data_IF_458256938609
#
_entry.id   IF_458256938609
#
_cell.length_a   1.000
_cell.length_b   1.000
_cell.length_c   1.000
_cell.angle_alpha   90.00
_cell.angle_beta   90.00
_cell.angle_gamma   90.00
#
_symmetry.space_group_name_H-M   'P 1'
#
loop_
_entity.id
_entity.type
_entity.pdbx_description
1 polymer ?
#
# COMPACT_ATOMS: atom_id res chain seq x y z
N UNK A 1 60.21 -13.79 -7.26
CA UNK A 1 59.29 -14.79 -7.30
C UNK A 1 58.42 -14.07 -7.04
N UNK A 2 57.51 -14.18 -8.21
CA UNK A 2 56.39 -14.58 -8.92
C UNK A 2 54.76 -14.62 -8.24
N UNK A 3 54.26 -13.98 -8.47
CA UNK A 3 53.20 -13.89 -9.61
C UNK A 3 51.66 -14.63 -9.29
N UNK A 4 50.84 -14.31 -9.59
CA UNK A 4 49.59 -14.66 -10.35
C UNK A 4 48.35 -14.81 -8.97
N UNK A 5 47.71 -14.48 -9.10
CA UNK A 5 46.15 -14.66 -9.64
C UNK A 5 45.32 -15.89 -9.28
N UNK A 6 43.94 -15.68 -9.26
CA UNK A 6 42.88 -15.46 -9.99
C UNK A 6 42.21 -14.47 -9.42
N UNK A 7 41.48 -13.50 -9.40
CA UNK A 7 40.46 -13.16 -10.38
C UNK A 7 39.23 -13.80 -10.82
N UNK A 8 37.76 -13.27 -10.75
CA UNK A 8 36.34 -13.24 -11.09
C UNK A 8 35.59 -14.75 -10.06
N UNK A 9 34.44 -13.72 -10.02
CA UNK A 9 33.43 -13.42 -10.44
C UNK A 9 32.20 -13.38 -10.19
N UNK A 10 31.10 -12.83 -9.80
CA UNK A 10 29.83 -12.76 -9.25
C UNK A 10 29.46 -12.38 -8.11
N UNK A 11 28.72 -11.36 -7.87
CA UNK A 11 27.63 -10.52 -8.24
C UNK A 11 27.17 -8.94 -8.12
N UNK A 12 27.97 -8.31 -8.59
CA UNK A 12 27.31 -6.82 -8.39
C UNK A 12 25.35 -7.02 -8.17
N UNK A 13 24.95 -6.33 -6.98
CA UNK A 13 23.82 -5.56 -6.66
C UNK A 13 23.87 -4.06 -6.22
N UNK A 14 24.48 -3.48 -6.72
CA UNK A 14 24.48 -2.09 -6.42
C UNK A 14 22.96 -1.89 -6.11
N UNK A 15 22.63 -1.79 -4.65
CA UNK A 15 21.38 -0.87 -3.91
C UNK A 15 21.66 0.30 -4.24
N UNK A 16 20.94 1.17 -5.57
CA UNK A 16 20.33 2.24 -5.91
C UNK A 16 20.97 4.11 -4.58
N UNK A 17 21.92 4.28 -4.70
CA UNK A 17 21.82 5.75 -4.05
C UNK A 17 20.79 6.26 -5.15
N UNK A 18 19.61 6.56 -3.97
CA UNK A 18 18.59 7.53 -4.38
C UNK A 18 19.02 8.96 -4.09
N UNK A 19 20.07 9.36 -4.73
CA UNK A 19 20.05 10.07 -4.34
C UNK A 19 20.14 10.82 -5.99
N UNK A 20 18.63 11.28 -6.54
CA UNK A 20 18.40 11.69 -7.68
C UNK A 20 17.22 13.10 -7.06
N UNK A 21 17.73 14.52 -7.47
CA UNK A 21 17.01 15.26 -7.90
C UNK A 21 15.85 15.77 -7.95
N UNK A 22 15.50 16.15 -6.64
CA UNK A 22 14.02 17.37 -6.99
C UNK A 22 14.03 17.83 -8.23
N UNK A 23 13.96 17.80 -9.06
CA UNK A 23 13.49 18.34 -10.26
C UNK A 23 12.49 19.15 -10.24
N UNK A 24 12.17 19.85 -10.65
CA UNK A 24 11.34 21.33 -10.41
C UNK A 24 9.95 20.50 -10.91
N UNK A 25 9.18 19.95 -10.46
CA UNK A 25 7.60 19.82 -10.85
C UNK A 25 7.16 20.55 -11.33
N UNK A 26 7.27 20.77 -12.69
CA UNK A 26 7.05 20.96 -13.60
C UNK A 26 5.66 20.79 -13.39
N UNK A 27 4.30 22.01 -13.33
CA UNK A 27 2.90 21.79 -13.68
C UNK A 27 2.65 20.89 -15.05
N UNK A 28 2.76 19.64 -15.41
CA UNK A 28 2.58 18.91 -16.32
C UNK A 28 1.08 19.82 -16.71
N UNK A 29 1.02 20.76 -17.84
CA UNK A 29 0.25 21.38 -18.15
C UNK A 29 -0.59 20.82 -19.02
N UNK A 30 -1.42 19.85 -18.33
CA UNK A 30 -2.47 19.31 -19.02
C UNK A 30 -3.19 20.82 -19.85
N UNK A 31 -3.31 21.07 -20.99
CA UNK A 31 -3.95 22.30 -21.71
C UNK A 31 -5.01 21.45 -21.79
N UNK A 32 -6.00 22.02 -20.70
CA UNK A 32 -7.52 22.29 -20.32
C UNK A 32 -7.32 23.67 -21.21
N UNK A 33 -7.45 23.60 -22.30
CA UNK A 33 -7.55 25.21 -22.62
C UNK A 33 -8.76 25.90 -22.33
N UNK A 34 -8.47 26.43 -21.13
CA UNK A 34 -9.40 27.25 -20.43
C UNK A 34 -10.26 27.83 -21.72
N UNK A 35 -11.83 27.46 -22.07
CA UNK A 35 -12.59 27.93 -22.96
C UNK A 35 -13.14 28.81 -21.58
N UNK A 36 -12.69 30.25 -21.77
CA UNK A 36 -13.73 30.51 -21.10
C UNK A 36 -14.62 30.79 -21.02
N UNK A 37 -15.84 30.84 -20.49
CA UNK A 37 -17.07 30.75 -20.21
C UNK A 37 -18.07 31.74 -21.42
N UNK A 38 -17.52 32.62 -21.53
CA UNK A 38 -17.70 33.50 -22.69
C UNK A 38 -18.05 33.27 -23.80
N UNK A 39 -16.75 32.26 -24.33
CA UNK A 39 -16.45 31.31 -25.26
C UNK A 39 -17.50 29.95 -25.76
N UNK A 40 -17.98 29.10 -24.25
CA UNK A 40 -18.81 28.45 -24.01
C UNK A 40 -19.95 29.17 -24.35
N UNK A 41 -20.63 30.18 -23.58
CA UNK A 41 -21.66 30.99 -24.09
C UNK A 41 -21.91 31.83 -25.71
N UNK A 42 -20.64 32.06 -26.24
CA UNK A 42 -20.83 32.49 -27.59
C UNK A 42 -21.03 31.80 -28.49
N UNK A 43 -20.64 30.47 -28.36
CA UNK A 43 -20.38 28.94 -29.26
C UNK A 43 -22.23 28.55 -29.06
N UNK A 44 -22.46 28.43 -27.97
CA UNK A 44 -24.19 28.04 -27.28
C UNK A 44 -24.89 29.18 -27.54
N UNK A 45 -24.97 30.90 -28.37
CA UNK A 45 -25.42 31.47 -28.83
C UNK A 45 -25.83 31.10 -30.36
N UNK A 46 -24.86 30.89 -30.59
CA UNK A 46 -24.57 30.78 -32.28
C UNK A 46 -25.00 29.18 -32.67
N UNK A 47 -25.23 28.25 -31.47
CA UNK A 47 -25.58 27.17 -31.68
C UNK A 47 -27.69 27.25 -31.78
N UNK A 48 -27.83 28.37 -30.96
CA UNK A 48 -29.62 28.43 -30.71
C UNK A 48 -29.74 29.24 -31.93
N UNK A 49 -29.18 30.58 -32.26
CA UNK A 49 -29.62 30.84 -33.63
C UNK A 49 -29.30 30.30 -34.88
N UNK A 50 -28.90 28.95 -35.30
CA UNK A 50 -28.68 28.10 -36.12
C UNK A 50 -29.74 27.37 -36.01
N UNK A 51 -30.31 27.02 -35.03
CA UNK A 51 -31.38 25.92 -34.36
C UNK A 51 -32.65 26.84 -34.99
N UNK A 52 -32.54 28.13 -34.44
CA UNK A 52 -33.90 28.45 -34.77
C UNK A 52 -34.08 28.93 -36.43
N UNK A 53 -32.90 29.52 -36.65
CA UNK A 53 -32.84 29.70 -38.49
C UNK A 53 -33.33 28.43 -39.02
N UNK A 54 -33.00 27.31 -38.24
CA UNK A 54 -33.28 25.88 -39.23
C UNK A 54 -34.65 25.36 -38.84
N UNK A 55 -34.85 25.92 -37.91
CA UNK A 55 -37.32 25.83 -37.37
C UNK A 55 -37.72 26.45 -38.43
N UNK A 56 -37.31 27.90 -38.26
CA UNK A 56 -37.81 28.76 -39.21
C UNK A 56 -38.03 28.32 -40.49
N UNK A 57 -37.11 28.47 -41.40
CA UNK A 57 -36.91 27.60 -42.49
C UNK A 57 -37.78 26.23 -42.74
N UNK A 58 -37.85 25.28 -41.86
CA UNK A 58 -38.94 24.15 -41.67
C UNK A 58 -40.20 24.50 -41.19
N UNK A 59 -40.31 25.84 -41.12
CA UNK A 59 -41.76 25.93 -41.00
C UNK A 59 -42.26 26.98 -41.85
N UNK A 60 -41.74 27.50 -42.89
CA UNK A 60 -41.83 27.96 -43.56
C UNK A 60 -42.21 26.86 -44.96
N UNK A 61 -41.55 26.20 -45.37
CA UNK A 61 -41.39 24.98 -45.55
C UNK A 61 -42.65 24.10 -45.91
N UNK A 62 -43.15 24.22 -44.31
CA UNK A 62 -44.58 23.45 -43.76
C UNK A 62 -45.74 23.96 -44.55
N UNK A 63 -45.44 25.42 -44.61
CA UNK A 63 -46.36 26.57 -45.36
C UNK A 63 -46.79 26.42 -46.34
N UNK A 64 -45.48 26.14 -47.35
CA UNK A 64 -45.20 25.89 -48.85
C UNK A 64 -45.81 24.33 -48.95
N UNK A 65 -46.10 23.34 -48.51
CA UNK A 65 -46.40 22.44 -48.12
C UNK A 65 -48.08 22.32 -48.22
N UNK A 66 -48.71 22.97 -46.93
CA UNK A 66 -49.87 23.46 -46.86
C UNK A 66 -50.72 23.96 -48.03
N UNK A 67 -49.64 25.20 -48.35
CA UNK A 67 -50.44 26.41 -49.83
C UNK A 67 -50.29 24.98 -51.31
N UNK A 68 -49.51 23.90 -51.06
CA UNK A 68 -49.97 23.26 -52.75
C UNK A 68 -50.90 22.15 -52.13
N UNK A 69 -51.10 21.69 -50.78
CA UNK A 69 -51.84 20.62 -50.64
C UNK A 69 -53.29 20.87 -50.34
N UNK A 70 -53.68 22.58 -50.08
CA UNK A 70 -55.22 22.73 -50.12
C UNK A 70 -55.35 22.61 -51.53
N UNK A 71 -56.67 21.60 -51.38
CA UNK A 71 -57.56 21.56 -52.50
C UNK A 71 -58.88 22.89 -52.39
N UNK A 72 -59.52 23.29 -53.48
CA UNK A 72 -60.30 24.03 -53.52
C UNK A 72 -60.98 24.95 -52.42
N UNK A 73 -61.13 24.49 -51.46
CA UNK A 73 -61.58 24.26 -49.67
C UNK A 73 -61.20 25.56 -49.06
N UNK A 74 -60.52 26.19 -49.23
CA UNK A 74 -59.48 27.54 -48.30
C UNK A 74 -59.80 28.59 -49.65
N UNK A 75 -60.81 29.34 -48.66
CA UNK A 75 -61.41 30.76 -49.39
C UNK A 75 -60.41 31.37 -49.68
N UNK A 76 -59.00 31.48 -48.82
CA UNK A 76 -57.53 31.49 -49.59
C UNK A 76 -57.01 31.59 -50.72
N UNK A 77 -57.20 30.20 -50.78
CA UNK A 77 -56.26 29.49 -52.51
C UNK A 77 -57.35 30.16 -53.76
N UNK A 78 -58.15 30.92 -53.76
CA UNK A 78 -59.35 31.83 -54.69
C UNK A 78 -58.26 32.47 -55.61
N UNK A 79 -56.88 33.03 -55.67
CA UNK A 79 -56.44 33.76 -55.98
C UNK A 79 -54.88 33.14 -56.71
N UNK A 80 -54.84 31.37 -56.58
CA UNK A 80 -54.01 30.74 -57.24
C UNK A 80 -54.36 30.07 -58.22
N UNK A 81 -54.05 30.42 -59.71
CA UNK A 81 -54.62 29.69 -60.81
C UNK A 81 -54.22 27.91 -60.30
N UNK A 82 -55.15 27.11 -60.78
CA UNK A 82 -54.89 25.52 -60.66
C UNK A 82 -52.86 25.25 -61.50
N UNK A 83 -53.10 25.63 -62.68
CA UNK A 83 -51.84 25.39 -63.20
C UNK A 83 -50.31 25.76 -62.39
N UNK A 84 -50.91 27.17 -61.42
CA UNK A 84 -49.37 27.03 -60.38
C UNK A 84 -49.37 26.12 -58.83
N UNK A 85 -51.21 25.59 -58.90
CA UNK A 85 -50.53 24.79 -57.61
C UNK A 85 -49.93 23.41 -58.34
N UNK A 86 -50.08 22.81 -59.87
CA UNK A 86 -49.51 21.88 -60.20
C UNK A 86 -47.72 22.39 -60.18
N UNK A 87 -47.57 23.30 -60.72
CA UNK A 87 -46.13 23.52 -60.46
C UNK A 87 -45.70 23.70 -59.42
N UNK A 88 -46.16 24.00 -57.87
CA UNK A 88 -45.74 24.42 -56.89
C UNK A 88 -45.46 22.55 -56.36
N UNK A 89 -46.75 22.03 -56.73
CA UNK A 89 -46.30 20.56 -56.55
C UNK A 89 -45.33 19.64 -56.86
N UNK A 90 -45.34 19.98 -57.92
CA UNK A 90 -43.89 19.39 -58.58
C UNK A 90 -42.67 19.69 -58.17
N UNK A 91 -42.28 21.26 -57.61
CA UNK A 91 -41.37 21.38 -57.19
C UNK A 91 -41.03 21.21 -55.97
N UNK A 92 -42.14 20.92 -55.53
CA UNK A 92 -41.93 20.10 -53.67
C UNK A 92 -41.53 18.68 -53.78
N UNK A 93 -41.97 18.06 -55.13
CA UNK A 93 -41.92 16.89 -54.81
C UNK A 93 -40.17 16.40 -55.70
N UNK A 94 -39.91 17.51 -56.59
CA UNK A 94 -38.47 17.26 -56.75
C UNK A 94 -37.73 18.07 -55.33
N UNK A 95 -37.99 18.86 -54.29
CA UNK A 95 -37.39 19.17 -53.58
C UNK A 95 -36.98 18.06 -52.59
N UNK A 96 -38.14 17.36 -52.29
CA UNK A 96 -38.48 15.86 -51.13
C UNK A 96 -37.61 14.61 -51.91
N UNK A 97 -37.51 14.76 -53.23
CA UNK A 97 -36.77 13.28 -54.18
C UNK A 97 -35.16 13.82 -53.63
N UNK A 98 -34.76 15.31 -53.96
CA UNK A 98 -33.30 16.19 -53.70
C UNK A 98 -32.90 15.59 -52.19
N UNK A 99 -34.02 15.76 -51.13
CA UNK A 99 -33.23 15.60 -49.60
C UNK A 99 -33.40 14.26 -49.48
N UNK A 100 -33.93 13.22 -50.23
CA UNK A 100 -33.92 11.77 -49.90
C UNK A 100 -32.61 11.44 -51.06
N UNK A 101 -32.36 11.22 -51.50
CA UNK A 101 -31.10 11.24 -52.71
C UNK A 101 -29.85 12.04 -53.01
N UNK A 102 -29.59 12.60 -52.18
CA UNK A 102 -29.06 13.74 -51.45
C UNK A 102 -27.87 13.64 -53.28
N UNK A 103 -28.67 14.23 -54.26
CA UNK A 103 -28.15 14.77 -55.42
C UNK A 103 -27.64 16.00 -55.60
N UNK A 104 -26.43 16.35 -55.97
CA UNK A 104 -25.97 17.48 -56.46
C UNK A 104 -27.16 18.73 -56.54
N UNK A 105 -26.80 19.69 -55.93
CA UNK A 105 -27.58 20.45 -56.20
C UNK A 105 -28.54 21.34 -57.10
N UNK A 106 -29.63 21.64 -57.40
CA UNK A 106 -30.69 21.93 -58.72
C UNK A 106 -29.24 23.34 -59.45
N UNK A 107 -29.06 23.91 -58.28
CA UNK A 107 -27.69 25.20 -59.06
C UNK A 107 -27.18 24.35 -59.62
N UNK A 108 -25.88 23.49 -59.93
CA UNK A 108 -24.90 22.97 -60.19
C UNK A 108 -25.23 21.74 -61.62
N UNK A 109 -26.32 21.95 -62.08
CA UNK A 109 -27.23 21.11 -62.95
C UNK A 109 -26.98 22.49 -64.30
N UNK A 110 -27.49 23.80 -63.91
CA UNK A 110 -27.09 24.43 -64.73
C UNK A 110 -26.24 24.04 -65.81
N UNK A 111 -24.86 23.99 -65.42
CA UNK A 111 -23.50 24.10 -65.95
C UNK A 111 -22.88 22.65 -66.77
N UNK A 112 -23.84 21.33 -65.79
CA UNK A 112 -23.31 19.96 -66.56
C UNK A 112 -24.45 19.27 -67.08
N UNK A 113 -24.34 19.39 -69.01
CA UNK A 113 -25.47 18.58 -69.57
C UNK A 113 -25.15 17.16 -69.40
N UNK A 114 -26.26 16.45 -69.01
CA UNK A 114 -26.50 15.05 -68.57
C UNK A 114 -25.88 14.36 -67.09
N UNK A 115 -26.45 14.24 -66.20
CA UNK A 115 -26.29 13.63 -64.84
C UNK A 115 -27.48 13.04 -64.97
N UNK A 116 -27.33 11.74 -66.07
CA UNK A 116 -28.39 10.53 -65.84
C UNK A 116 -27.96 9.49 -64.43
N UNK A 117 -28.48 9.88 -63.59
CA UNK A 117 -28.39 8.64 -62.32
C UNK A 117 -29.70 7.67 -62.55
N UNK A 118 -29.55 6.46 -63.25
CA UNK A 118 -30.63 5.63 -63.26
C UNK A 118 -32.01 6.10 -64.22
N UNK A 119 -31.36 6.10 -65.51
CA UNK A 119 -32.08 6.37 -66.52
C UNK A 119 -33.47 7.77 -66.54
N UNK A 120 -33.80 8.20 -65.10
CA UNK A 120 -34.88 8.95 -64.86
C UNK A 120 -34.30 10.42 -65.84
N UNK A 121 -34.92 10.81 -66.98
CA UNK A 121 -34.20 12.29 -67.46
C UNK A 121 -35.85 13.01 -66.95
N UNK A 122 -35.16 14.31 -66.84
CA UNK A 122 -35.73 15.40 -66.23
C UNK A 122 -36.75 15.55 -64.82
N UNK A 123 -36.36 15.79 -63.68
CA UNK A 123 -36.89 16.57 -62.60
C UNK A 123 -37.26 17.90 -63.33
N UNK A 124 -38.50 18.44 -63.72
CA UNK A 124 -39.16 19.51 -64.37
C UNK A 124 -38.13 20.40 -63.29
N UNK A 125 -38.10 21.81 -64.46
CA UNK A 125 -37.37 22.63 -63.90
C UNK A 125 -38.21 24.04 -64.45
N UNK A 126 -39.09 23.73 -63.02
CA UNK A 126 -39.74 24.77 -63.06
C UNK A 126 -39.91 26.25 -63.19
N UNK A 127 -39.87 26.90 -63.76
CA UNK A 127 -39.28 28.48 -63.72
C UNK A 127 -41.08 29.26 -63.53
N UNK A 128 -40.83 29.66 -62.46
CA UNK A 128 -41.76 30.92 -62.05
C UNK A 128 -41.61 32.30 -62.40
N UNK A 129 -42.64 32.90 -63.33
CA UNK A 129 -43.11 34.34 -63.36
C UNK A 129 -42.75 35.16 -62.10
N UNK A 130 -42.79 36.42 -62.48
CA UNK A 130 -41.67 37.62 -61.29
C UNK A 130 -43.44 37.38 -60.78
N UNK A 131 -44.70 37.70 -61.45
CA UNK A 131 -45.91 37.69 -61.01
C UNK A 131 -46.45 36.26 -59.78
N UNK A 132 -46.31 35.31 -60.66
CA UNK A 132 -46.37 33.88 -59.98
C UNK A 132 -45.82 34.06 -58.75
N UNK A 133 -44.53 34.20 -58.55
CA UNK A 133 -43.35 34.37 -57.35
C UNK A 133 -43.99 35.17 -56.54
N UNK A 134 -44.53 36.32 -56.98
CA UNK A 134 -45.61 37.25 -55.65
C UNK A 134 -46.44 36.58 -55.24
N UNK A 135 -47.58 35.81 -55.75
CA UNK A 135 -48.78 35.23 -55.58
C UNK A 135 -48.37 34.13 -54.88
N UNK A 136 -47.11 33.05 -55.25
CA UNK A 136 -46.86 32.41 -53.93
C UNK A 136 -46.49 32.92 -52.65
N UNK A 137 -45.65 34.27 -52.84
CA UNK A 137 -45.32 34.96 -51.39
C UNK A 137 -46.00 34.90 -50.88
N UNK A 138 -47.40 35.56 -51.03
CA UNK A 138 -48.49 36.11 -50.55
C UNK A 138 -49.12 35.15 -49.94
N UNK A 139 -49.51 34.17 -50.84
CA UNK A 139 -50.05 32.88 -50.33
C UNK A 139 -49.30 32.29 -48.54
N UNK A 140 -48.42 32.30 -49.21
CA UNK A 140 -47.31 31.40 -47.82
C UNK A 140 -46.78 32.19 -46.68
N UNK A 141 -46.86 33.72 -47.01
CA UNK A 141 -47.11 34.93 -45.81
C UNK A 141 -48.59 34.82 -45.04
N UNK A 142 -49.63 34.50 -45.80
CA UNK A 142 -51.19 34.78 -45.09
C UNK A 142 -51.46 33.26 -44.34
N UNK A 143 -50.35 32.30 -44.69
CA UNK A 143 -50.25 31.14 -44.09
C UNK A 143 -49.52 30.82 -42.76
N UNK A 144 -48.68 31.16 -42.88
CA UNK A 144 -47.84 31.72 -41.90
C UNK A 144 -48.06 32.84 -40.78
N UNK A 145 -48.49 33.27 -41.11
CA UNK A 145 -49.84 34.48 -40.47
C UNK A 145 -50.54 33.77 -39.40
N UNK A 146 -51.46 33.35 -40.61
CA UNK A 146 -52.10 32.11 -39.38
C UNK A 146 -51.90 31.22 -38.67
N UNK A 147 -50.83 30.18 -38.91
CA UNK A 147 -50.36 29.72 -38.05
C UNK A 147 -49.81 30.13 -36.85
N UNK A 148 -48.93 30.88 -37.09
CA UNK A 148 -48.39 32.26 -36.01
C UNK A 148 -49.27 32.72 -34.99
N UNK A 149 -50.72 33.25 -35.48
CA UNK A 149 -52.02 33.42 -35.16
C UNK A 149 -52.70 32.44 -34.20
N UNK A 150 -52.72 31.55 -34.82
CA UNK A 150 -52.90 29.98 -34.11
C UNK A 150 -52.04 29.33 -33.11
N UNK A 151 -50.57 29.54 -32.81
CA UNK A 151 -49.70 29.26 -32.15
C UNK A 151 -50.29 30.50 -30.47
N UNK A 152 -50.16 31.57 -31.00
CA UNK A 152 -50.11 32.66 -29.94
C UNK A 152 -51.49 32.36 -29.03
N UNK A 153 -52.60 32.07 -29.93
CA UNK A 153 -53.85 31.91 -29.29
C UNK A 153 -54.07 30.57 -28.55
N UNK A 154 -52.82 29.55 -29.04
CA UNK A 154 -52.74 28.17 -28.14
C UNK A 154 -51.84 28.66 -26.95
N UNK A 155 -50.76 28.81 -27.23
CA UNK A 155 -49.79 29.73 -26.35
C UNK A 155 -50.44 30.54 -25.16
N UNK A 156 -51.71 31.45 -25.42
CA UNK A 156 -52.01 32.25 -24.43
C UNK A 156 -52.88 31.52 -23.13
N UNK A 157 -53.64 30.58 -23.87
CA UNK A 157 -54.55 29.40 -23.21
C UNK A 157 -53.93 28.01 -22.69
N UNK A 158 -52.26 27.87 -22.63
CA UNK A 158 -51.42 27.27 -21.74
C UNK A 158 -51.25 27.90 -20.76
N UNK A 159 -51.57 29.40 -20.31
CA UNK A 159 -50.70 30.41 -19.39
C UNK A 159 -49.65 30.70 -19.94
N UNK A 160 -49.14 30.74 -20.97
CA UNK A 160 -47.50 31.09 -21.24
C UNK A 160 -47.82 32.91 -21.49
N UNK A 161 -46.82 33.36 -20.95
CA UNK A 161 -46.97 35.28 -21.26
C UNK A 161 -45.88 35.49 -22.20
N UNK A 162 -46.30 35.95 -22.83
CA UNK A 162 -46.29 36.45 -24.28
C UNK A 162 -45.20 37.84 -23.76
N UNK A 163 -45.23 38.61 -22.81
CA UNK A 163 -44.76 40.01 -22.25
C UNK A 163 -43.21 39.41 -21.65
N UNK A 164 -43.49 37.91 -20.85
CA UNK A 164 -41.51 37.80 -20.22
C UNK A 164 -41.01 36.63 -21.32
N UNK A 165 -41.78 36.46 -22.22
CA UNK A 165 -41.06 36.19 -23.81
C UNK A 165 -40.56 36.67 -24.93
N UNK A 166 -41.17 37.78 -24.73
CA UNK A 166 -39.95 39.41 -25.94
C UNK A 166 -39.27 39.73 -24.87
N UNK A 167 -39.51 39.60 -23.84
CA UNK A 167 -38.61 40.53 -22.67
C UNK A 167 -37.02 39.91 -22.37
N UNK A 168 -36.84 38.56 -22.55
CA UNK A 168 -35.56 38.26 -22.30
C UNK A 168 -35.27 36.88 -23.48
N UNK A 169 -34.21 37.37 -23.99
CA UNK A 169 -33.80 37.10 -25.20
C UNK A 169 -32.78 36.25 -24.49
N UNK A 170 -31.99 36.22 -23.71
CA UNK A 170 -31.13 35.23 -22.86
C UNK A 170 -32.20 34.39 -22.29
N UNK A 171 -31.80 33.08 -23.37
CA UNK A 171 -31.56 31.54 -22.96
C UNK A 171 -31.95 31.45 -21.48
N UNK A 172 -32.45 30.35 -20.83
CA UNK A 172 -32.88 29.81 -19.48
C UNK A 172 -31.19 29.14 -19.11
N UNK A 173 -31.10 28.62 -20.47
CA UNK A 173 -29.65 27.53 -20.56
C UNK A 173 -28.43 28.25 -19.97
N UNK A 174 -28.55 29.35 -21.08
CA UNK A 174 -27.19 30.11 -20.79
C UNK A 174 -27.57 31.01 -18.91
N UNK A 175 -28.35 31.58 -18.78
CA UNK A 175 -28.66 31.89 -17.49
C UNK A 175 -28.30 30.74 -16.39
N UNK A 176 -28.75 29.78 -16.51
CA UNK A 176 -28.16 28.35 -15.45
C UNK A 176 -26.31 28.03 -15.74
N UNK A 177 -25.93 28.52 -16.95
CA UNK A 177 -25.00 28.10 -16.59
C UNK A 177 -23.70 28.89 -16.51
N UNK A 178 -24.35 30.62 -16.37
CA UNK A 178 -23.42 31.16 -15.62
C UNK A 178 -23.62 31.18 -13.92
N UNK A 179 -25.07 30.75 -13.81
CA UNK A 179 -25.19 30.28 -12.34
C UNK A 179 -24.51 29.27 -11.54
N UNK A 180 -24.39 28.33 -12.18
CA UNK A 180 -23.46 27.17 -11.88
C UNK A 180 -22.07 27.56 -12.34
N UNK A 181 -21.25 28.25 -12.35
CA UNK A 181 -20.29 28.98 -12.48
C UNK A 181 -20.02 29.75 -11.04
N UNK A 182 -20.78 30.43 -10.99
CA UNK A 182 -20.36 31.48 -9.83
C UNK A 182 -20.65 31.22 -8.34
N UNK A 183 -21.45 29.82 -8.02
CA UNK A 183 -21.59 29.50 -6.41
C UNK A 183 -21.13 27.85 -6.52
N UNK A 184 -21.27 27.26 -7.63
CA UNK A 184 -21.12 25.95 -7.38
C UNK A 184 -19.57 25.27 -7.38
N UNK A 185 -18.59 26.06 -8.48
CA UNK A 185 -17.54 26.27 -8.62
C UNK A 185 -16.37 26.84 -7.63
N UNK A 186 -16.55 27.37 -6.87
CA UNK A 186 -15.90 28.42 -6.21
C UNK A 186 -15.46 27.70 -4.80
N UNK A 187 -17.15 27.18 -4.65
CA UNK A 187 -17.67 26.39 -3.32
C UNK A 187 -16.76 24.93 -3.69
N UNK A 188 -16.64 24.37 -4.43
CA UNK A 188 -16.06 23.22 -4.88
C UNK A 188 -14.69 22.65 -4.90
N UNK A 189 -14.22 24.30 -5.43
CA UNK A 189 -12.35 24.25 -5.37
C UNK A 189 -12.55 24.98 -3.62
N UNK A 190 -13.25 25.34 -3.40
CA UNK A 190 -12.68 25.65 -1.93
C UNK A 190 -12.39 24.66 -1.13
N UNK A 191 -13.83 23.76 -0.86
CA UNK A 191 -13.54 22.61 -0.43
C UNK A 191 -12.45 21.60 -0.67
N UNK A 192 -12.28 21.58 -2.17
CA UNK A 192 -10.73 20.93 -2.33
C UNK A 192 -9.69 21.13 -1.75
N UNK A 193 -9.57 22.43 -1.63
CA UNK A 193 -8.11 23.43 -1.05
C UNK A 193 -8.43 22.85 0.46
N UNK A 194 -8.99 22.98 0.82
CA UNK A 194 -9.29 23.11 2.87
C UNK A 194 -8.83 21.15 2.62
N UNK A 195 -9.44 20.32 1.87
CA UNK A 195 -9.21 19.10 1.99
C UNK A 195 -7.46 18.88 1.50
N UNK A 196 -7.28 19.31 0.57
CA UNK A 196 -5.54 19.11 0.37
C UNK A 196 -4.82 20.07 1.91
N UNK A 197 -5.24 21.04 2.04
CA UNK A 197 -4.54 21.73 3.71
C UNK A 197 -4.62 20.59 4.43
N UNK A 198 -5.45 20.58 4.55
CA UNK A 198 -6.25 19.42 6.02
C UNK A 198 -4.77 17.65 5.87
N UNK A 199 -4.53 17.03 4.62
CA UNK A 199 -3.83 16.42 4.39
C UNK A 199 -2.71 16.78 4.48
N UNK A 200 -1.95 18.27 4.07
CA UNK A 200 -0.84 18.46 3.88
C UNK A 200 -0.25 18.59 5.65
N UNK A 201 -0.95 19.34 6.57
CA UNK A 201 -0.71 18.97 7.79
C UNK A 201 -0.44 18.05 8.52
N UNK A 202 -1.59 16.72 8.13
CA UNK A 202 -1.22 15.64 8.95
C UNK A 202 0.00 14.79 8.12
N UNK A 203 0.86 15.05 6.71
CA UNK A 203 1.68 14.42 5.97
C UNK A 203 2.81 15.09 6.91
N UNK A 204 2.86 16.34 7.34
CA UNK A 204 3.78 17.34 8.35
C UNK A 204 4.05 16.84 9.68
N UNK A 205 2.65 16.49 10.47
CA UNK A 205 2.41 15.39 11.92
C UNK A 205 2.85 14.25 11.43
N UNK A 206 2.46 13.42 10.07
CA UNK A 206 3.46 12.04 10.56
C UNK A 206 4.89 11.91 10.41
N UNK A 207 5.15 12.95 9.61
CA UNK A 207 6.94 12.89 8.85
C UNK A 207 7.49 13.77 10.68
N UNK A 208 6.93 14.32 11.08
CA UNK A 208 8.15 14.54 12.00
C UNK A 208 7.36 13.77 14.10
N UNK A 209 6.14 12.96 13.58
CA UNK A 209 6.05 11.66 14.31
C UNK A 209 7.31 10.73 13.90
N UNK A 210 7.83 10.68 12.89
CA UNK A 210 8.38 9.56 12.45
C UNK A 210 9.84 9.87 12.49
N UNK A 211 10.09 10.60 12.76
CA UNK A 211 11.57 11.52 13.00
C UNK A 211 11.94 11.44 14.23
N UNK A 212 10.65 12.13 15.63
CA UNK A 212 10.96 11.39 16.60
C UNK A 212 11.05 9.83 17.24
N UNK A 213 10.17 9.50 16.67
CA UNK A 213 10.49 8.07 16.42
C UNK A 213 11.81 7.44 16.57
N UNK A 214 12.51 8.18 15.28
CA UNK A 214 13.60 7.29 14.77
C UNK A 214 15.02 7.77 15.65
N UNK A 215 14.66 9.10 16.26
CA UNK A 215 15.40 9.68 17.53
C UNK A 215 15.58 8.39 18.59
N UNK A 216 14.04 7.82 19.17
CA UNK A 216 13.63 7.32 20.27
C UNK A 216 14.13 6.41 19.79
N UNK A 217 14.52 5.20 18.66
CA UNK A 217 14.68 3.74 17.95
C UNK A 217 16.56 3.87 17.88
N UNK A 218 16.86 4.89 17.84
CA UNK A 218 18.28 5.25 17.46
C UNK A 218 19.24 5.24 19.07
N UNK A 219 18.57 7.01 19.44
CA UNK A 219 19.52 7.39 20.71
C UNK A 219 19.47 6.88 21.54
N UNK A 220 18.10 6.35 22.03
CA UNK A 220 18.03 6.10 23.25
C UNK A 220 18.35 4.59 23.39
N UNK A 221 17.92 3.99 22.62
CA UNK A 221 18.58 2.69 22.55
C UNK A 221 20.02 2.05 22.43
N UNK A 222 20.59 2.93 21.72
CA UNK A 222 22.06 3.19 21.75
C UNK A 222 22.97 3.22 23.17
N UNK A 223 21.86 4.21 23.46
CA UNK A 223 22.50 4.55 25.30
C UNK A 223 22.22 3.50 25.88
N UNK A 224 21.26 2.53 25.92
CA UNK A 224 20.73 1.85 26.66
C UNK A 224 21.28 0.78 26.41
N UNK A 225 22.10 0.60 25.45
CA UNK A 225 22.85 -1.01 24.93
C UNK A 225 24.48 -0.31 25.62
N UNK A 226 24.79 0.39 25.29
CA UNK A 226 26.09 0.78 25.77
C UNK A 226 25.73 0.70 27.16
N UNK A 227 25.06 1.33 27.97
CA UNK A 227 24.99 1.24 29.97
C UNK A 227 25.07 -0.01 30.13
N UNK A 228 23.67 -0.92 29.20
CA UNK A 228 24.01 -2.37 29.86
C UNK A 228 25.66 -3.28 29.29
N UNK A 229 25.81 -3.03 28.44
CA UNK A 229 27.34 -3.54 28.24
C UNK A 229 28.66 -2.57 29.18
N UNK A 230 28.59 -1.40 29.45
CA UNK A 230 29.26 -0.96 30.64
C UNK A 230 28.70 -1.94 32.01
N UNK A 231 27.51 -1.90 31.94
CA UNK A 231 26.88 -2.68 33.11
C UNK A 231 27.46 -4.30 33.29
N UNK A 232 27.70 -4.91 32.58
CA UNK A 232 28.57 -6.25 31.91
C UNK A 232 29.92 -5.92 32.12
N UNK A 233 30.41 -5.18 31.87
CA UNK A 233 31.94 -5.08 31.68
C UNK A 233 32.09 -5.14 33.18
N UNK A 234 31.62 -4.25 34.14
CA UNK A 234 31.52 -3.81 35.72
C UNK A 234 31.30 -5.44 36.26
N UNK A 235 30.25 -5.61 36.11
CA UNK A 235 30.20 -7.40 36.53
C UNK A 235 31.63 -8.48 36.26
N UNK A 236 31.79 -7.96 35.04
CA UNK A 236 32.57 -9.31 34.75
C UNK A 236 34.46 -8.66 35.67
N UNK A 237 34.59 -7.40 35.86
CA UNK A 237 35.81 -6.70 36.63
C UNK A 237 35.32 -7.43 37.98
N UNK A 238 34.16 -6.92 38.64
CA UNK A 238 34.30 -7.69 39.98
C UNK A 238 33.82 -8.72 40.16
N UNK A 239 34.11 -10.15 38.98
CA UNK A 239 33.96 -11.17 39.35
C UNK A 239 35.42 -11.68 39.38
N UNK A 240 36.08 -10.70 38.44
CA UNK A 240 37.77 -10.92 38.26
C UNK A 240 38.36 -10.82 39.56
N UNK A 241 38.13 -10.08 40.27
CA UNK A 241 38.47 -9.47 41.66
C UNK A 241 38.20 -10.29 42.40
N UNK A 242 36.99 -10.74 42.51
CA UNK A 242 36.51 -11.65 43.49
C UNK A 242 37.15 -13.00 43.49
N UNK A 243 37.65 -13.52 42.34
CA UNK A 243 38.68 -14.93 41.63
C UNK A 243 39.52 -14.13 42.54
N UNK A 244 40.54 -13.41 42.21
CA UNK A 244 41.80 -13.26 42.96
C UNK A 244 41.81 -13.27 44.25
N UNK A 245 40.90 -12.72 44.93
CA UNK A 245 40.50 -12.40 46.39
C UNK A 245 40.28 -13.78 46.94
N UNK A 246 39.61 -14.71 46.62
CA UNK A 246 39.41 -16.03 46.63
C UNK A 246 40.69 -16.73 46.34
N UNK A 247 41.12 -16.49 45.39
CA UNK A 247 42.88 -17.44 45.13
C UNK A 247 43.90 -16.45 46.47
N UNK A 248 43.51 -15.81 46.56
CA UNK A 248 44.62 -15.17 48.10
C UNK A 248 44.19 -15.53 49.24
N UNK A 249 42.46 -15.72 49.46
CA UNK A 249 42.08 -15.97 50.62
C UNK A 249 42.72 -18.05 50.90
N UNK A 250 42.54 -18.62 49.71
CA UNK A 250 42.93 -20.13 49.79
C UNK A 250 44.08 -20.17 49.99
N UNK A 251 45.37 -19.67 49.52
CA UNK A 251 46.84 -19.64 49.63
C UNK A 251 47.05 -18.96 50.83
N UNK A 252 46.27 -18.03 51.87
CA UNK A 252 46.78 -17.35 53.18
C UNK A 252 46.35 -18.58 54.11
N UNK A 253 44.56 -19.65 53.86
CA UNK A 253 44.55 -20.77 54.45
C UNK A 253 45.68 -21.90 54.49
N UNK A 254 46.26 -21.98 53.06
CA UNK A 254 46.97 -23.25 52.91
C UNK A 254 48.54 -22.93 53.70
N UNK A 255 48.75 -21.59 53.58
CA UNK A 255 49.83 -21.05 54.85
C UNK A 255 49.84 -21.29 55.95
N UNK A 256 48.63 -20.88 56.71
CA UNK A 256 48.28 -21.51 58.21
C UNK A 256 48.38 -23.12 58.29
N UNK A 257 47.73 -23.78 57.44
CA UNK A 257 47.46 -25.29 57.40
C UNK A 257 49.03 -25.64 57.93
N UNK A 258 49.51 -25.23 56.53
CA UNK A 258 51.25 -25.93 56.66
C UNK A 258 51.56 -26.29 58.06
N UNK A 259 51.85 -25.07 58.86
CA UNK A 259 52.75 -25.31 59.93
C UNK A 259 51.79 -26.21 61.22
N UNK A 260 50.51 -26.28 61.41
CA UNK A 260 49.68 -27.23 61.85
C UNK A 260 49.77 -28.56 61.48
N UNK A 261 49.83 -28.89 60.62
CA UNK A 261 50.10 -30.40 59.71
C UNK A 261 51.22 -30.52 60.21
N UNK A 262 52.37 -29.99 59.86
CA UNK A 262 53.95 -30.22 59.86
C UNK A 262 54.16 -30.64 61.30
N UNK A 263 53.34 -29.91 62.54
CA UNK A 263 53.47 -30.05 63.86
C UNK A 263 52.83 -31.17 64.65
N UNK A 264 51.71 -31.60 63.41
CA UNK A 264 50.79 -32.91 63.85
C UNK A 264 51.73 -34.25 63.07
N UNK A 265 52.23 -34.06 62.18
CA UNK A 265 53.37 -34.74 61.84
C UNK A 265 55.00 -35.37 63.16
N UNK A 266 55.05 -34.50 63.50
CA UNK A 266 56.44 -34.49 64.23
C UNK A 266 56.07 -35.13 65.75
N UNK A 267 54.48 -34.37 66.01
CA UNK A 267 53.76 -35.29 67.07
C UNK A 267 53.49 -36.79 66.72
N UNK A 268 53.10 -36.96 66.20
CA UNK A 268 52.81 -38.48 65.04
C UNK A 268 54.52 -39.28 65.11
N UNK A 269 55.30 -39.12 64.88
CA UNK A 269 56.72 -39.36 64.57
C UNK A 269 57.40 -39.49 65.69
N UNK A 270 57.30 -38.68 66.94
CA UNK A 270 57.93 -39.25 68.25
C UNK A 270 56.47 -40.40 69.14
N UNK A 271 55.50 -39.87 68.62
CA UNK A 271 54.81 -41.38 69.27
C UNK A 271 54.52 -42.24 68.76
N UNK A 272 54.79 -42.79 67.41
CA UNK A 272 55.58 -44.00 66.83
C UNK A 272 56.85 -44.16 67.08
N UNK A 273 57.88 -43.35 67.81
CA UNK A 273 59.21 -44.02 67.88
C UNK A 273 59.55 -44.07 69.39
N UNK A 274 58.35 -43.42 70.47
CA UNK A 274 58.23 -44.17 71.60
C UNK A 274 57.62 -45.38 71.71
N UNK A 275 56.69 -45.47 70.93
CA UNK A 275 56.00 -47.21 70.72
C UNK A 275 57.19 -48.10 70.36
N UNK A 276 57.86 -47.84 69.36
CA UNK A 276 58.52 -48.40 68.59
C UNK A 276 60.07 -48.70 69.67
N UNK A 277 60.15 -47.69 70.76
CA UNK A 277 61.06 -48.06 71.64
C UNK A 277 60.56 -48.57 72.83
N UNK A 278 59.12 -48.70 73.00
CA UNK A 278 58.38 -49.56 74.30
C UNK A 278 58.60 -51.31 73.54
N UNK A 279 58.21 -51.25 72.64
CA UNK A 279 58.07 -52.44 71.61
C UNK A 279 60.01 -53.07 71.88
N UNK A 280 60.45 -52.70 71.55
CA UNK A 280 62.02 -52.89 71.44
C UNK A 280 62.29 -53.37 72.81
N UNK A 281 62.08 -52.36 74.14
CA UNK A 281 62.54 -52.64 75.36
C UNK A 281 61.56 -54.33 75.54
N UNK A 282 60.65 -54.51 75.46
CA UNK A 282 59.68 -55.50 75.71
C UNK A 282 60.16 -56.35 75.10
N UNK A 283 60.42 -56.98 73.33
CA UNK A 283 61.14 -57.43 73.11
C UNK A 283 62.66 -58.16 73.75
N UNK A 284 63.54 -57.14 73.82
CA UNK A 284 65.06 -57.97 74.86
C UNK A 284 64.50 -58.00 76.11
N UNK A 285 63.14 -57.92 76.78
CA UNK A 285 62.99 -58.29 78.43
C UNK A 285 62.40 -59.70 78.02
N UNK A 286 61.40 -59.99 77.07
CA UNK A 286 61.21 -61.15 76.18
C UNK A 286 62.54 -62.20 75.64
N UNK A 287 63.18 -61.76 75.09
CA UNK A 287 64.47 -62.05 74.67
C UNK A 287 65.48 -62.75 76.07
N UNK A 288 65.96 -61.58 76.66
CA UNK A 288 66.08 -61.92 78.01
C UNK A 288 65.46 -63.25 78.72
N UNK A 289 64.07 -63.37 78.92
CA UNK A 289 63.32 -64.39 79.20
C UNK A 289 63.67 -65.77 78.84
N UNK A 290 63.32 -65.35 77.12
CA UNK A 290 63.69 -66.95 76.47
C UNK A 290 65.15 -67.28 76.80
N UNK A 291 66.21 -66.42 77.04
CA UNK A 291 67.70 -66.79 77.59
C UNK A 291 67.30 -67.79 78.60
N UNK A 292 67.05 -67.08 80.13
CA UNK A 292 66.82 -67.66 81.17
C UNK A 292 66.34 -69.34 81.15
N UNK A 293 64.98 -68.80 79.99
CA UNK A 293 64.19 -70.42 80.03
C UNK A 293 65.42 -71.28 78.98
N UNK A 294 66.11 -71.02 78.13
CA UNK A 294 67.07 -71.45 77.43
C UNK A 294 67.93 -72.11 78.59
N UNK A 295 68.78 -71.24 79.68
CA UNK A 295 69.60 -71.95 80.71
C UNK A 295 68.83 -73.03 81.32
N UNK A 296 67.43 -72.82 81.82
CA UNK A 296 66.93 -73.86 82.70
C UNK A 296 66.58 -74.76 82.16
N UNK A 297 67.26 -75.17 80.32
CA UNK A 297 66.58 -76.38 79.89
C UNK A 297 67.92 -77.28 80.20
N UNK A 298 67.45 -78.11 80.47
CA UNK A 298 68.47 -79.55 80.72
C UNK A 298 68.92 -79.41 82.94
N UNK A 299 68.10 -78.52 83.38
CA UNK A 299 68.42 -78.91 84.77
C UNK A 299 67.19 -80.41 85.25
N UNK A 300 67.48 -80.19 86.88
CA UNK A 300 66.42 -80.81 87.22
C UNK A 300 65.02 -80.52 87.12
N UNK A 301 64.68 -79.08 87.44
CA UNK A 301 63.75 -78.49 86.88
C UNK A 301 62.78 -78.41 85.29
N UNK A 302 63.81 -79.16 84.67
CA UNK A 302 63.43 -79.42 83.26
C UNK A 302 62.85 -80.54 83.10
N UNK A 303 63.33 -81.69 83.94
CA UNK A 303 62.76 -82.96 84.31
C UNK A 303 61.73 -82.76 84.80
N UNK A 304 61.74 -81.86 85.95
CA UNK A 304 60.42 -82.19 86.67
C UNK A 304 59.03 -81.25 85.78
N UNK A 305 59.68 -80.52 85.04
CA UNK A 305 58.67 -80.32 83.87
C UNK A 305 57.86 -81.35 82.71
N UNK A 306 59.06 -81.76 82.63
CA UNK A 306 58.89 -82.94 81.48
C UNK A 306 57.96 -83.86 82.03
N UNK A 307 58.02 -84.68 83.43
CA UNK A 307 57.40 -85.48 84.51
C UNK A 307 55.81 -84.82 84.49
N UNK A 308 56.02 -82.90 84.55
CA UNK A 308 54.69 -82.69 85.30
C UNK A 308 53.93 -82.56 83.29
N UNK A 309 54.23 -82.76 82.61
CA UNK A 309 53.92 -82.44 81.36
C UNK A 309 53.69 -84.04 80.50
N UNK A 310 54.41 -84.45 81.02
CA UNK A 310 54.02 -86.35 80.87
C UNK A 310 52.66 -86.87 81.82
N UNK A 311 52.69 -86.64 83.03
CA UNK A 311 51.03 -86.35 83.49
C UNK A 311 50.11 -85.82 83.22
N UNK A 312 50.59 -84.65 82.71
CA UNK A 312 49.14 -83.93 82.33
C UNK A 312 48.57 -84.42 80.98
N UNK A 313 50.07 -84.74 80.24
CA UNK A 313 49.16 -86.01 78.98
C UNK A 313 48.97 -87.27 79.46
N UNK A 314 49.42 -87.41 79.94
CA UNK A 314 48.33 -89.09 80.67
C UNK A 314 47.23 -88.78 81.28
N UNK A 315 46.90 -87.80 81.87
CA UNK A 315 45.30 -87.70 82.44
C UNK A 315 44.79 -87.19 81.12
N UNK A 316 45.45 -86.27 80.29
CA UNK A 316 44.38 -85.90 79.27
C UNK A 316 44.41 -87.07 78.57
N UNK A 317 45.14 -88.15 78.21
CA UNK A 317 44.90 -89.28 77.82
C UNK A 317 44.11 -90.14 78.44
N UNK A 318 43.80 -90.40 79.58
CA UNK A 318 43.30 -91.40 80.79
C UNK A 318 41.58 -90.59 80.89
N UNK A 319 41.47 -88.63 80.66
CA UNK A 319 40.33 -88.33 80.63
C UNK A 319 39.76 -88.66 79.09
N UNK A 320 40.27 -88.72 77.72
CA UNK A 320 40.21 -88.94 76.56
C UNK A 320 39.51 -90.59 76.49
N UNK A 321 40.00 -91.07 77.37
CA UNK A 321 39.75 -92.77 77.50
C UNK A 321 38.43 -92.99 78.45
N UNK A 322 38.02 -91.90 79.28
CA UNK A 322 37.03 -91.78 79.89
C UNK A 322 35.87 -91.44 79.72
N UNK A 323 35.72 -90.50 78.37
CA UNK A 323 35.12 -90.00 77.65
C UNK A 323 34.82 -90.61 76.36
N UNK A 324 35.40 -91.98 76.22
CA UNK A 324 35.19 -93.06 75.18
C UNK A 324 34.72 -94.41 75.45
N UNK A 325 34.20 -94.50 76.63
CA UNK A 325 33.67 -95.68 77.65
C UNK A 325 32.10 -94.79 78.29
#
# INVERSE_FOLDING_TARGET
>A
MSINSDISQLSEISMISCASSIQQLHPSSTTCKEYSLEKISNDLAKCEDTICQKAILELIFKCVESVSAAEEKNEYCMTMTPELLIKLRQVILANNIEKYLKLPSLKDRQNDDKLTILGIMNIPIVEFSRDEKKIIKSAVESELLNRIHSFLIRYEKFGGNLIETMGNNESIARQNLFKFNEIILPHWNNKINEMCNEYHRNIFICYDLLNEWQKLKHDDMEELTLKKAQSKLCQAQIAEIQAHLTKMTCAIKMFKEIPVTAQAFIILARTVEEKLSNIQAEIKIKKGLLKQYEDLRGTEYDDILRRYLDICSTIEKDERLLNSL
#
